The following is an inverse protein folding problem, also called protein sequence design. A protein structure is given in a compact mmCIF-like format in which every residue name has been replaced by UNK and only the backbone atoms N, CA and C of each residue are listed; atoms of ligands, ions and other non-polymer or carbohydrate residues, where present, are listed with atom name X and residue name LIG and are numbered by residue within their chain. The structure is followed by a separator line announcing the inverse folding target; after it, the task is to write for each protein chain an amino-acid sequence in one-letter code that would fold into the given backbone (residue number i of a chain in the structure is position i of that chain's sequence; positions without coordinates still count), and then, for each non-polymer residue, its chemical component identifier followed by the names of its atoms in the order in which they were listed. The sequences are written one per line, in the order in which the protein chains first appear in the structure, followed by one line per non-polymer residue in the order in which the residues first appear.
data_IF_913979584382
#
_entry.id   IF_913979584382
#
_cell.length_a   1.000
_cell.length_b   1.000
_cell.length_c   1.000
_cell.angle_alpha   90.00
_cell.angle_beta   90.00
_cell.angle_gamma   90.00
#
_symmetry.space_group_name_H-M   'P 1'
#
loop_
_entity.id
_entity.type
_entity.pdbx_description
1 polymer ?
#
# COMPACT_ATOMS: atom_id res chain seq x y z
N UNK A 1 30.88 -58.52 14.88
CA UNK A 1 32.02 -58.56 16.00
C UNK A 1 33.66 -58.07 16.15
N UNK A 2 34.10 -57.49 15.91
CA UNK A 2 34.37 -56.20 17.48
C UNK A 2 33.41 -55.17 17.59
N UNK A 3 32.84 -54.41 18.74
CA UNK A 3 32.99 -54.35 19.44
C UNK A 3 34.22 -53.84 19.87
N UNK A 4 34.84 -52.19 20.06
CA UNK A 4 35.46 -51.36 21.13
C UNK A 4 35.26 -49.96 20.63
N UNK A 5 35.50 -48.88 21.22
CA UNK A 5 35.95 -49.00 22.47
C UNK A 5 34.88 -47.46 22.78
N UNK A 6 34.12 -47.32 23.85
CA UNK A 6 34.24 -46.14 24.92
C UNK A 6 34.96 -45.02 24.39
N UNK A 7 33.91 -44.04 24.35
CA UNK A 7 34.74 -42.12 24.69
C UNK A 7 33.78 -41.87 25.78
N UNK A 8 33.78 -41.81 26.73
CA UNK A 8 34.19 -40.88 27.93
C UNK A 8 34.20 -39.58 27.32
N UNK A 9 33.34 -38.57 27.90
CA UNK A 9 33.58 -36.94 28.32
C UNK A 9 32.23 -36.78 29.38
N UNK A 10 33.30 -37.15 30.55
CA UNK A 10 31.84 -36.41 31.34
C UNK A 10 32.01 -34.99 31.04
N UNK A 11 30.92 -34.14 31.45
CA UNK A 11 30.72 -32.94 31.23
C UNK A 11 28.97 -32.03 31.96
N UNK A 12 28.78 -31.90 33.14
CA UNK A 12 27.87 -31.78 34.17
C UNK A 12 28.44 -30.14 34.11
N UNK A 13 27.41 -29.27 33.50
CA UNK A 13 27.03 -28.09 33.56
C UNK A 13 25.72 -27.98 33.63
N UNK A 14 24.69 -27.62 35.00
CA UNK A 14 23.73 -26.93 35.31
C UNK A 14 23.81 -25.38 35.03
N UNK A 15 23.90 -25.05 33.83
CA UNK A 15 23.89 -23.14 34.49
C UNK A 15 22.52 -22.26 33.41
N UNK A 16 22.26 -21.04 33.71
CA UNK A 16 21.09 -21.12 33.97
C UNK A 16 20.11 -19.87 33.05
N UNK A 17 18.90 -20.02 33.41
CA UNK A 17 18.03 -19.36 32.40
C UNK A 17 18.92 -18.03 32.33
N UNK A 18 18.74 -17.46 31.02
CA UNK A 18 18.56 -16.01 30.97
C UNK A 18 19.33 -15.81 29.38
N UNK A 19 18.86 -15.60 27.87
CA UNK A 19 19.26 -14.18 27.36
C UNK A 19 18.38 -14.84 26.26
N UNK A 20 16.96 -14.30 25.30
CA UNK A 20 17.08 -13.16 24.69
C UNK A 20 17.02 -12.96 23.36
N UNK A 21 16.12 -13.63 22.94
CA UNK A 21 15.94 -12.60 21.60
C UNK A 21 14.38 -12.64 21.88
N UNK A 22 14.13 -11.34 22.40
CA UNK A 22 13.09 -9.90 21.93
C UNK A 22 13.43 -9.72 20.96
N UNK A 23 13.04 -10.40 19.53
CA UNK A 23 12.88 -9.74 18.23
C UNK A 23 11.17 -9.08 18.42
N UNK A 24 11.36 -7.91 18.97
CA UNK A 24 10.74 -6.38 18.54
C UNK A 24 10.61 -6.61 17.24
N UNK A 25 9.43 -6.69 16.59
CA UNK A 25 8.66 -5.79 16.17
C UNK A 25 7.11 -5.86 15.93
N UNK A 26 6.83 -4.89 17.08
CA UNK A 26 5.45 -4.61 17.04
C UNK A 26 5.77 -2.99 15.66
N UNK A 27 5.59 -4.08 14.46
CA UNK A 27 5.53 -2.48 13.05
C UNK A 27 4.28 -2.25 13.20
N UNK A 28 4.61 -0.89 13.51
CA UNK A 28 4.10 0.01 13.76
C UNK A 28 2.89 0.31 12.40
N UNK A 29 1.54 0.65 12.85
CA UNK A 29 0.70 1.15 11.71
C UNK A 29 1.14 1.91 10.49
N UNK A 30 0.73 1.99 9.51
CA UNK A 30 -0.05 2.74 8.99
C UNK A 30 -1.10 2.37 7.89
N UNK A 31 -2.62 2.43 8.64
CA UNK A 31 -3.38 3.57 7.93
C UNK A 31 -4.65 4.13 8.66
N UNK A 32 -4.77 4.78 9.56
CA UNK A 32 -5.81 5.24 9.63
C UNK A 32 -6.21 6.68 8.12
N UNK A 33 -6.16 6.41 7.31
CA UNK A 33 -7.31 7.03 6.57
C UNK A 33 -8.40 7.51 6.71
N UNK A 34 -8.77 8.28 7.83
CA UNK A 34 -10.12 8.75 7.72
C UNK A 34 -9.71 10.34 8.34
N UNK A 35 -9.62 11.35 7.07
CA UNK A 35 -9.95 12.05 6.72
C UNK A 35 -11.31 12.97 6.78
N UNK A 36 -11.85 13.02 7.55
CA UNK A 36 -12.69 14.55 7.67
C UNK A 36 -13.38 14.46 6.77
N UNK A 37 -14.85 14.73 7.34
CA UNK A 37 -16.05 15.09 6.72
C UNK A 37 -15.76 16.33 5.69
N UNK A 38 -15.71 16.50 4.28
CA UNK A 38 -14.89 17.45 3.62
C UNK A 38 -16.01 17.38 2.56
N UNK A 39 -16.80 18.35 2.55
CA UNK A 39 -17.43 18.55 0.99
C UNK A 39 -17.28 17.52 -0.13
N UNK A 40 -18.56 16.66 -0.04
CA UNK A 40 -17.93 15.31 -0.69
C UNK A 40 -18.39 15.61 -2.28
N UNK A 41 -17.47 16.17 -3.06
CA UNK A 41 -17.21 16.03 -4.73
C UNK A 41 -17.52 14.63 -4.90
N UNK A 42 -19.10 14.78 -5.66
CA UNK A 42 -19.66 13.37 -5.85
C UNK A 42 -18.52 12.41 -7.27
N UNK A 43 -17.77 12.29 -7.00
CA UNK A 43 -16.86 11.02 -7.31
C UNK A 43 -17.65 10.08 -7.62
N UNK A 44 -17.87 9.56 -8.90
CA UNK A 44 -18.34 7.92 -9.41
C UNK A 44 -17.31 7.08 -8.80
N UNK A 45 -17.75 5.37 -8.04
CA UNK A 45 -16.25 4.59 -7.65
C UNK A 45 -15.56 4.21 -8.85
N UNK A 46 -15.75 4.54 -10.23
CA UNK A 46 -14.69 4.32 -11.11
C UNK A 46 -13.71 5.32 -11.38
N UNK A 47 -14.08 6.52 -11.05
CA UNK A 47 -13.53 7.77 -10.95
C UNK A 47 -12.65 7.95 -9.73
N UNK A 48 -12.80 7.27 -8.87
CA UNK A 48 -12.44 7.20 -7.37
C UNK A 48 -11.16 6.24 -7.95
N UNK A 49 -11.18 5.48 -8.30
CA UNK A 49 -10.19 3.95 -8.30
C UNK A 49 -8.92 4.74 -9.51
N UNK A 50 -9.62 5.59 -10.39
CA UNK A 50 -8.40 6.31 -11.40
C UNK A 50 -7.94 7.22 -11.20
N UNK A 51 -8.41 8.02 -9.97
CA UNK A 51 -7.76 9.37 -9.10
C UNK A 51 -6.59 8.72 -8.54
N UNK A 52 -6.69 7.39 -7.53
CA UNK A 52 -6.48 7.04 -6.52
C UNK A 52 -5.20 6.36 -7.52
N UNK A 53 -4.98 5.75 -8.62
CA UNK A 53 -3.96 5.19 -9.88
C UNK A 53 -2.92 6.33 -9.86
N UNK A 54 -3.68 7.58 -10.27
CA UNK A 54 -3.54 8.76 -10.45
C UNK A 54 -2.39 9.29 -9.79
N UNK A 55 -2.87 9.60 -8.67
CA UNK A 55 -2.19 9.49 -7.43
C UNK A 55 -0.82 8.74 -7.50
N UNK A 56 -1.03 7.41 -7.32
CA UNK A 56 0.38 6.94 -7.06
C UNK A 56 1.26 6.92 -8.34
N UNK A 57 0.82 7.80 -9.83
CA UNK A 57 1.83 7.89 -10.66
C UNK A 57 1.71 7.27 -11.37
N UNK A 58 0.67 6.03 -11.68
CA UNK A 58 0.82 5.13 -12.36
C UNK A 58 0.39 5.88 -14.34
N UNK A 59 0.80 5.08 -15.01
CA UNK A 59 0.37 5.51 -16.34
C UNK A 59 -1.10 5.03 -16.74
N UNK A 60 -1.26 5.65 -18.13
CA UNK A 60 -2.78 5.28 -18.35
C UNK A 60 -2.91 3.96 -18.81
N UNK A 61 -1.52 3.01 -19.13
CA UNK A 61 -1.55 1.91 -19.91
C UNK A 61 -1.46 1.36 -18.65
N UNK A 62 -0.69 1.27 -17.58
CA UNK A 62 -1.16 0.14 -16.06
C UNK A 62 -2.38 0.19 -15.69
N UNK A 63 -2.72 1.33 -15.81
CA UNK A 63 -4.77 1.43 -15.08
C UNK A 63 -5.18 0.67 -15.95
N UNK A 64 -5.38 0.84 -17.09
CA UNK A 64 -6.04 0.44 -18.39
C UNK A 64 -5.98 -1.54 -18.19
N UNK A 65 -4.30 -2.05 -17.97
CA UNK A 65 -3.90 -3.41 -17.31
C UNK A 65 -4.45 -3.63 -16.10
N UNK A 66 -4.62 -3.00 -15.20
CA UNK A 66 -5.05 -3.11 -14.11
C UNK A 66 -6.76 -3.29 -13.76
N UNK A 67 -7.50 -2.36 -14.39
CA UNK A 67 -8.54 -2.29 -14.26
C UNK A 67 -9.51 -3.38 -16.00
N UNK A 68 -8.77 -3.88 -16.35
CA UNK A 68 -9.60 -4.55 -17.66
C UNK A 68 -10.36 -3.55 -18.69
N UNK A 69 -9.53 -2.04 -18.59
CA UNK A 69 -9.83 -1.31 -19.41
C UNK A 69 -8.97 -0.56 -20.63
N UNK A 70 -9.21 -0.19 -21.94
CA UNK A 70 -8.63 0.27 -22.79
C UNK A 70 -8.10 1.82 -22.27
N UNK A 71 -7.00 2.16 -22.64
CA UNK A 71 -6.19 3.63 -22.55
C UNK A 71 -7.17 4.39 -22.80
N UNK A 72 -7.95 4.23 -24.21
CA UNK A 72 -8.60 5.38 -24.54
C UNK A 72 -9.75 5.56 -23.54
N UNK A 73 -10.59 4.58 -22.81
CA UNK A 73 -11.49 4.60 -22.08
C UNK A 73 -10.98 5.60 -20.63
N UNK A 74 -9.36 4.91 -19.76
CA UNK A 74 -8.63 5.39 -19.15
C UNK A 74 -8.54 7.30 -19.36
N UNK A 75 -8.19 7.41 -20.12
CA UNK A 75 -8.40 8.81 -20.95
C UNK A 75 -9.66 9.88 -20.82
N UNK A 76 -11.09 9.12 -21.45
CA UNK A 76 -12.25 9.09 -21.18
C UNK A 76 -12.47 9.68 -19.59
N UNK A 77 -12.51 8.81 -18.90
CA UNK A 77 -12.62 9.35 -17.66
C UNK A 77 -11.90 9.38 -16.75
N UNK A 78 -10.51 10.20 -17.27
CA UNK A 78 -9.65 10.89 -16.79
C UNK A 78 -10.18 12.91 -17.06
N UNK A 79 -10.63 12.86 -18.64
CA UNK A 79 -11.26 13.94 -19.17
C UNK A 79 -12.83 14.27 -18.39
N UNK A 80 -13.26 13.45 -18.12
CA UNK A 80 -14.51 13.75 -17.25
C UNK A 80 -14.13 14.25 -15.65
N UNK A 81 -13.23 13.26 -15.11
CA UNK A 81 -12.72 13.92 -13.53
C UNK A 81 -12.13 15.30 -14.16
N UNK A 82 -11.24 15.67 -14.86
CA UNK A 82 -10.84 16.98 -15.08
C UNK A 82 -11.93 17.99 -15.36
N UNK A 83 -12.90 17.79 -15.99
CA UNK A 83 -14.60 18.48 -16.34
C UNK A 83 -15.09 18.46 -15.15
N UNK A 84 -14.94 17.78 -14.23
CA UNK A 84 -16.35 17.67 -12.95
C UNK A 84 -15.45 18.37 -11.66
N UNK A 85 -13.88 18.31 -12.08
CA UNK A 85 -13.53 19.42 -10.88
C UNK A 85 -12.69 20.60 -11.48
N UNK A 86 -13.17 20.44 -12.88
CA UNK A 86 -12.65 22.19 -13.85
C UNK A 86 -11.60 22.41 -13.43
N UNK A 87 -10.75 21.29 -13.15
CA UNK A 87 -9.01 21.16 -13.61
C UNK A 87 -8.48 20.39 -14.97
N UNK A 88 -7.28 21.84 -15.24
CA UNK A 88 -7.18 21.48 -16.50
C UNK A 88 -6.15 20.12 -16.71
N UNK A 89 -5.02 19.94 -15.58
CA UNK A 89 -3.90 19.18 -15.67
C UNK A 89 -4.52 17.41 -14.36
N UNK A 90 -3.12 17.17 -14.67
CA UNK A 90 -3.64 15.76 -13.70
C UNK A 90 -3.27 15.93 -11.83
N UNK A 91 -2.24 16.85 -12.56
CA UNK A 91 -1.14 17.34 -10.78
C UNK A 91 -2.16 18.16 -10.36
N UNK A 92 -3.05 19.30 -10.97
CA UNK A 92 -3.80 19.82 -10.56
C UNK A 92 -5.25 19.45 -9.88
N UNK A 93 -5.66 17.95 -10.50
CA UNK A 93 -6.67 17.19 -10.11
C UNK A 93 -6.33 16.62 -8.52
N UNK A 94 -5.16 16.24 -8.84
CA UNK A 94 -4.43 15.32 -7.26
C UNK A 94 -4.50 16.48 -6.32
N UNK A 95 -3.91 17.90 -6.37
CA UNK A 95 -3.88 18.46 -5.67
C UNK A 95 -5.43 19.18 -4.61
N UNK A 96 -6.12 18.80 -5.77
CA UNK A 96 -7.84 19.16 -5.29
C UNK A 96 -8.11 18.43 -4.76
N UNK A 97 -8.20 16.56 -5.12
CA UNK A 97 -8.42 15.61 -4.63
C UNK A 97 -8.08 15.93 -2.97
N UNK A 98 -6.62 15.62 -2.60
CA UNK A 98 -5.76 15.98 -1.30
C UNK A 98 -6.77 17.01 -0.43
N UNK A 99 -7.01 18.23 -1.18
CA UNK A 99 -7.38 19.74 -0.22
C UNK A 99 -8.88 19.34 -0.22
N UNK A 100 -9.75 18.03 -0.79
CA UNK A 100 -10.86 17.75 -0.62
C UNK A 100 -10.80 16.32 0.15
N UNK A 101 -9.46 15.91 0.44
CA UNK A 101 -9.51 14.82 1.65
C UNK A 101 -10.28 13.44 0.63
N UNK A 102 -10.44 13.31 -0.41
CA UNK A 102 -10.34 12.59 -1.52
C UNK A 102 -9.40 11.03 -1.75
N UNK A 103 -7.88 11.21 -1.40
CA UNK A 103 -6.94 10.48 -1.33
C UNK A 103 -6.65 9.81 0.22
#
# INVERSE_FOLDING_TARGET
MPTETTQTHQGQGPNPGKELIENTTPNCRPNRHKPQAAASVKVTPREQEILSMVAKGQTSKMMGEHLGLSIRTIERHRANLLKKFSQKNSIALIQTALRHGLL
#
